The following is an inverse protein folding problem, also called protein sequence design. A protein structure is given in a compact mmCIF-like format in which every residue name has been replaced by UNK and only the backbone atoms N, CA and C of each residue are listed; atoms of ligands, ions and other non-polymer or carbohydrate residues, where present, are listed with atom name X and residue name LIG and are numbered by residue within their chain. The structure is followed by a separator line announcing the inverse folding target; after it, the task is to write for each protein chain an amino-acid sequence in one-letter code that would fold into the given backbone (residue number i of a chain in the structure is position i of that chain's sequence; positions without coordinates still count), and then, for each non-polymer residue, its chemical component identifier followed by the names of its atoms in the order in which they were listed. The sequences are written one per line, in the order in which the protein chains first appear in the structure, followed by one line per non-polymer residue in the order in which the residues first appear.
data_IF_204031787128
#
_entry.id   IF_204031787128
#
_cell.length_a   1.000
_cell.length_b   1.000
_cell.length_c   1.000
_cell.angle_alpha   90.00
_cell.angle_beta   90.00
_cell.angle_gamma   90.00
#
_symmetry.space_group_name_H-M   'P 1'
#
loop_
_entity.id
_entity.type
_entity.pdbx_description
1 polymer ?
#
# COMPACT_ATOMS: atom_id res chain seq x y z
N UNK A 1 -9.07 15.64 -4.84
CA UNK A 1 -8.41 15.67 -6.12
C UNK A 1 -7.21 16.30 -6.48
N UNK A 2 -6.38 15.28 -6.59
CA UNK A 2 -4.87 15.99 -6.72
C UNK A 2 -4.20 15.64 -8.43
N UNK A 3 -4.43 16.60 -9.03
CA UNK A 3 -4.55 15.94 -10.64
C UNK A 3 -2.45 16.20 -10.68
N UNK A 4 -1.68 15.11 -10.85
CA UNK A 4 -0.44 14.93 -10.98
C UNK A 4 -0.14 14.69 -12.73
N UNK A 5 1.31 15.74 -13.00
CA UNK A 5 0.82 15.48 -14.40
C UNK A 5 0.86 14.22 -15.20
N UNK A 6 -0.54 13.99 -15.30
CA UNK A 6 -1.17 12.82 -15.71
C UNK A 6 -2.16 11.86 -14.94
N UNK A 7 -2.02 11.76 -13.69
CA UNK A 7 -2.15 10.99 -12.68
C UNK A 7 -3.39 11.30 -11.91
N UNK A 8 -4.09 10.28 -11.44
CA UNK A 8 -5.74 11.19 -10.92
C UNK A 8 -5.51 10.47 -9.96
N UNK A 9 -5.33 11.00 -8.25
CA UNK A 9 -5.50 10.16 -7.49
C UNK A 9 -6.96 10.19 -6.73
N UNK A 10 -8.19 9.25 -6.09
CA UNK A 10 -8.88 9.39 -5.85
C UNK A 10 -8.60 8.39 -4.11
N UNK A 11 -9.21 9.26 -3.40
CA UNK A 11 -9.52 8.73 -1.46
C UNK A 11 -10.69 7.81 -1.65
N UNK A 12 -10.45 6.65 -1.01
CA UNK A 12 -11.70 6.18 -0.47
C UNK A 12 -12.11 6.53 0.88
N UNK A 13 -12.94 7.40 1.36
CA UNK A 13 -13.23 7.91 2.68
C UNK A 13 -13.75 6.47 3.72
N UNK A 14 -13.25 6.03 4.32
CA UNK A 14 -13.20 5.07 5.11
C UNK A 14 -14.35 5.22 6.31
N UNK A 15 -16.01 5.01 5.93
CA UNK A 15 -16.80 5.27 7.08
C UNK A 15 -16.93 4.94 8.57
N UNK A 16 -16.86 5.94 9.32
CA UNK A 16 -16.88 5.85 11.11
C UNK A 16 -17.62 5.53 11.55
N UNK A 17 -19.03 4.46 10.55
CA UNK A 17 -19.52 3.72 11.85
C UNK A 17 -19.18 2.30 11.89
N UNK A 18 -17.75 2.39 11.13
CA UNK A 18 -17.04 0.73 11.34
C UNK A 18 -16.41 0.79 13.05
N UNK A 19 -16.23 1.99 13.53
CA UNK A 19 -15.02 2.03 14.76
C UNK A 19 -15.80 1.26 16.11
N UNK A 20 -16.95 1.15 16.70
CA UNK A 20 -17.43 0.29 17.12
C UNK A 20 -17.63 -1.16 17.27
N UNK A 21 -17.54 -1.65 16.14
CA UNK A 21 -17.30 -3.16 15.76
C UNK A 21 -15.58 -3.54 15.90
N UNK A 22 -15.17 -2.37 15.42
CA UNK A 22 -13.43 -3.11 15.20
C UNK A 22 -13.14 -2.72 16.81
N UNK A 23 -13.83 -2.23 17.84
CA UNK A 23 -13.33 -2.39 19.44
C UNK A 23 -13.81 -3.83 19.77
N UNK A 24 -14.83 -4.54 19.44
CA UNK A 24 -15.16 -5.72 19.87
C UNK A 24 -14.60 -6.46 19.01
N UNK A 25 -14.23 -6.52 18.09
CA UNK A 25 -12.95 -7.36 17.18
C UNK A 25 -11.96 -7.58 18.50
N UNK A 26 -11.58 -6.20 18.34
CA UNK A 26 -10.20 -6.01 19.21
C UNK A 26 -9.77 -6.76 20.23
N UNK A 27 -10.80 -6.58 20.97
CA UNK A 27 -11.00 -7.00 22.16
C UNK A 27 -11.37 -8.55 22.31
N UNK A 28 -12.31 -9.09 21.53
CA UNK A 28 -12.71 -11.09 21.28
C UNK A 28 -10.73 -11.13 21.06
N UNK A 29 -9.97 -10.65 19.52
CA UNK A 29 -9.32 -10.93 19.60
C UNK A 29 -8.03 -11.37 20.56
N UNK A 30 -7.80 -10.20 21.15
CA UNK A 30 -6.86 -10.33 22.26
C UNK A 30 -7.23 -11.43 23.43
N UNK A 31 -8.16 -11.43 23.82
CA UNK A 31 -9.36 -12.25 25.16
C UNK A 31 -8.52 -13.95 24.39
N UNK A 32 -8.58 -14.01 23.14
CA UNK A 32 -8.84 -15.28 22.66
C UNK A 32 -7.14 -15.62 22.31
N UNK A 33 -6.97 -14.70 21.99
CA UNK A 33 -5.04 -15.07 21.42
C UNK A 33 -4.16 -15.08 22.37
N UNK A 34 -4.64 -14.59 23.57
CA UNK A 34 -3.48 -14.31 24.55
C UNK A 34 -3.83 -15.42 25.92
N UNK A 35 -5.44 -15.38 26.16
CA UNK A 35 -5.85 -16.51 27.26
C UNK A 35 -5.35 -18.14 26.78
N UNK A 36 -5.89 -17.94 25.34
CA UNK A 36 -5.70 -19.56 24.71
C UNK A 36 -4.41 -20.15 24.45
N UNK A 37 -3.94 -21.24 24.44
CA UNK A 37 -2.92 -21.73 24.03
C UNK A 37 -2.72 -22.39 22.50
N UNK A 38 -1.89 -22.09 21.93
CA UNK A 38 -0.93 -21.55 21.59
C UNK A 38 -1.22 -20.31 21.78
N UNK A 39 -0.32 -18.95 21.95
CA UNK A 39 -0.46 -17.89 22.27
C UNK A 39 -0.19 -17.07 20.93
N UNK A 40 -1.63 -16.49 20.33
CA UNK A 40 -1.28 -15.54 19.35
C UNK A 40 -1.86 -14.39 18.63
N UNK A 41 -1.22 -13.46 18.44
CA UNK A 41 -2.31 -12.31 17.86
C UNK A 41 -2.48 -11.91 16.53
N UNK A 42 -3.40 -11.56 15.68
CA UNK A 42 -3.35 -11.48 14.39
C UNK A 42 -2.51 -10.28 13.91
N UNK A 43 -1.80 -10.76 12.84
CA UNK A 43 -0.99 -9.88 12.66
C UNK A 43 -1.34 -8.42 11.83
N UNK A 44 -3.03 -8.22 11.57
CA UNK A 44 -3.36 -7.42 11.30
C UNK A 44 -3.20 -5.66 12.20
N UNK A 45 -3.28 -6.61 13.54
CA UNK A 45 -2.67 -5.40 14.53
C UNK A 45 -1.64 -4.66 14.42
N UNK A 46 -0.22 -4.92 13.64
CA UNK A 46 1.11 -4.66 13.64
C UNK A 46 0.98 -3.48 12.12
N UNK A 47 -0.21 -2.95 12.03
CA UNK A 47 -0.13 -2.41 10.51
C UNK A 47 -0.72 -0.89 10.89
N UNK A 48 -0.79 -0.46 12.18
CA UNK A 48 -0.91 1.17 12.55
C UNK A 48 0.33 2.09 11.81
N UNK A 49 0.22 2.91 12.51
CA UNK A 49 1.12 4.39 12.19
C UNK A 49 2.12 3.57 12.43
N UNK A 50 2.83 3.14 13.62
CA UNK A 50 3.90 2.79 14.39
C UNK A 50 4.53 1.35 13.68
N UNK A 51 4.04 0.58 13.39
CA UNK A 51 4.25 -0.50 12.72
C UNK A 51 4.37 -0.23 11.07
N UNK A 52 4.25 0.64 10.82
CA UNK A 52 3.81 1.06 9.14
C UNK A 52 5.48 1.35 9.08
N UNK A 53 6.02 2.36 9.71
CA UNK A 53 7.31 2.39 9.95
C UNK A 53 8.32 1.99 10.26
N UNK A 54 7.96 1.06 11.09
CA UNK A 54 9.24 0.06 11.58
C UNK A 54 9.21 -1.06 10.19
N UNK A 55 7.78 -1.24 9.51
CA UNK A 55 8.01 -1.78 8.34
C UNK A 55 8.89 -1.60 7.10
N UNK A 56 8.75 -0.96 7.17
CA UNK A 56 9.83 0.37 6.24
C UNK A 56 11.27 0.02 6.50
N UNK A 57 11.03 0.18 8.07
CA UNK A 57 13.06 -0.01 8.60
C UNK A 57 13.12 -1.35 8.19
N UNK A 58 12.26 -2.24 8.09
CA UNK A 58 12.19 -3.77 8.44
C UNK A 58 12.99 -4.16 6.79
N UNK A 59 12.58 -3.32 5.60
CA UNK A 59 12.57 -3.11 4.40
C UNK A 59 14.15 -2.83 3.68
N UNK A 60 14.47 -1.91 4.46
CA UNK A 60 16.13 -0.85 4.11
C UNK A 60 16.84 -2.40 4.63
N UNK A 61 16.49 -3.64 5.66
CA UNK A 61 17.41 -4.85 6.28
C UNK A 61 17.87 -5.33 4.98
N UNK A 62 19.30 -5.93 5.09
CA UNK A 62 19.84 -6.66 4.18
C UNK A 62 19.00 -8.32 4.19
N UNK A 63 18.89 -8.52 5.21
CA UNK A 63 18.37 -9.85 5.56
C UNK A 63 16.58 -10.00 4.54
N UNK A 64 15.65 -9.00 4.65
CA UNK A 64 14.17 -8.90 3.76
C UNK A 64 14.72 -8.97 2.94
N UNK A 65 15.43 -9.39 1.54
CA UNK A 65 15.49 -8.98 0.50
C UNK A 65 14.18 -9.32 -0.48
N UNK A 66 12.86 -9.64 -0.57
CA UNK A 66 11.77 -9.53 -1.16
C UNK A 66 11.25 -8.32 -1.16
N UNK A 67 11.29 -7.22 -0.24
CA UNK A 67 11.22 -5.53 -1.43
C UNK A 67 11.99 -5.91 -2.39
N UNK A 68 13.44 -5.85 -2.37
CA UNK A 68 14.43 -5.35 -3.29
C UNK A 68 14.09 -6.34 -4.25
N UNK A 69 13.79 -7.82 -4.03
CA UNK A 69 13.70 -8.17 -5.30
C UNK A 69 12.64 -8.24 -6.20
N UNK A 70 11.05 -7.80 -5.20
CA UNK A 70 10.32 -7.17 -6.24
C UNK A 70 10.17 -5.94 -6.69
N UNK A 71 11.06 -5.20 -6.54
CA UNK A 71 11.00 -3.74 -6.86
C UNK A 71 12.61 -4.23 -8.51
N UNK A 72 12.78 -4.77 -7.85
CA UNK A 72 13.98 -5.15 -9.57
C UNK A 72 12.82 -5.76 -10.69
N UNK A 73 12.17 -7.04 -9.94
CA UNK A 73 11.24 -7.29 -10.50
C UNK A 73 10.47 -6.70 -11.71
N UNK A 74 10.04 -5.36 -10.79
CA UNK A 74 9.22 -4.52 -11.60
C UNK A 74 9.67 -3.58 -12.32
N UNK A 75 10.76 -2.80 -12.21
CA UNK A 75 11.88 -3.10 -12.86
C UNK A 75 11.75 -2.72 -14.51
N UNK A 76 12.20 -4.64 -13.94
CA UNK A 76 12.47 -4.98 -15.72
C UNK A 76 10.85 -5.50 -16.33
N UNK A 77 10.29 -5.54 -15.51
CA UNK A 77 9.11 -5.89 -16.32
C UNK A 77 7.70 -5.03 -16.84
N UNK A 78 7.90 -3.89 -15.68
CA UNK A 78 6.79 -2.55 -15.53
C UNK A 78 5.93 -2.55 -17.17
N UNK A 79 7.48 -2.18 -17.96
CA UNK A 79 7.21 -1.73 -19.67
C UNK A 79 6.55 -3.02 -20.35
N UNK A 80 6.60 -3.78 -19.99
CA UNK A 80 5.95 -4.87 -20.87
C UNK A 80 4.29 -5.35 -21.01
N UNK A 81 4.40 -5.29 -18.95
CA UNK A 81 3.16 -5.00 -18.55
C UNK A 81 1.93 -4.46 -18.78
N UNK A 82 2.29 -2.99 -18.78
CA UNK A 82 1.68 -1.91 -19.00
C UNK A 82 1.91 -1.69 -20.90
N UNK A 83 2.47 -2.24 -21.45
CA UNK A 83 1.53 -2.27 -22.99
C UNK A 83 1.07 -3.10 -22.97
N UNK A 84 1.24 -4.61 -22.68
CA UNK A 84 0.03 -6.01 -22.92
C UNK A 84 -1.38 -5.29 -22.10
N UNK A 85 -1.32 -4.71 -20.95
CA UNK A 85 -2.58 -4.46 -20.28
C UNK A 85 -3.50 -3.46 -20.79
N UNK A 86 -2.52 -2.48 -21.35
CA UNK A 86 -2.82 -0.71 -21.56
C UNK A 86 -3.94 -0.38 -20.34
N UNK A 87 -3.51 -0.37 -19.08
CA UNK A 87 -4.52 -0.10 -17.66
C UNK A 87 -5.30 1.40 -18.18
N UNK A 88 -6.61 1.46 -17.70
CA UNK A 88 -6.94 3.51 -17.75
C UNK A 88 -7.05 3.33 -15.61
N UNK A 89 -6.95 2.30 -15.29
CA UNK A 89 -6.97 2.57 -13.65
C UNK A 89 -6.14 1.33 -13.11
N UNK A 90 -5.01 1.84 -12.30
CA UNK A 90 -4.42 0.42 -11.00
C UNK A 90 -4.68 0.93 -9.51
N UNK A 91 -5.46 -0.18 -9.22
CA UNK A 91 -5.67 -0.44 -7.63
C UNK A 91 -4.96 -0.94 -7.06
N UNK A 92 -4.22 -1.00 -6.32
CA UNK A 92 -3.35 -1.47 -5.40
C UNK A 92 -3.78 -1.60 -3.81
N UNK A 93 -3.67 -2.86 -3.09
CA UNK A 93 -4.43 -2.99 -1.80
C UNK A 93 -3.06 -3.17 -1.18
N UNK A 94 -3.33 -3.01 -0.09
CA UNK A 94 -1.88 -2.57 0.98
C UNK A 94 -0.64 -1.92 0.04
N UNK A 95 -1.06 -0.35 -0.33
CA UNK A 95 -0.28 0.87 -0.96
C UNK A 95 1.53 0.93 -0.53
N UNK A 96 0.70 0.97 1.26
CA UNK A 96 1.82 1.83 1.81
C UNK A 96 2.58 2.45 1.86
N UNK A 97 3.89 3.44 1.00
CA UNK A 97 4.45 4.90 0.62
C UNK A 97 4.31 4.76 -1.01
N UNK A 98 3.86 3.70 -1.57
CA UNK A 98 3.76 3.23 -3.07
C UNK A 98 5.02 3.37 -3.95
N UNK A 99 6.40 2.58 -2.84
CA UNK A 99 7.15 3.10 -3.40
C UNK A 99 7.57 2.13 -4.84
N UNK A 100 7.03 1.20 -4.70
CA UNK A 100 6.92 -0.24 -5.74
C UNK A 100 6.13 0.36 -6.90
N UNK A 101 5.50 0.75 -6.89
CA UNK A 101 3.97 1.18 -7.98
C UNK A 101 4.59 2.41 -8.62
N UNK A 102 5.36 3.31 -8.24
CA UNK A 102 6.03 4.19 -8.99
C UNK A 102 6.34 3.38 -10.27
N UNK A 103 7.20 1.80 -10.39
CA UNK A 103 7.91 1.30 -11.85
C UNK A 103 6.49 1.31 -12.99
N UNK A 104 5.22 1.48 -12.17
CA UNK A 104 3.82 0.87 -13.02
C UNK A 104 3.50 2.04 -13.60
N UNK A 105 3.72 3.33 -13.08
CA UNK A 105 3.18 4.74 -13.10
C UNK A 105 4.45 5.51 -14.15
N UNK A 106 5.46 5.18 -14.18
CA UNK A 106 6.58 5.81 -14.59
C UNK A 106 6.67 4.48 -16.18
N UNK A 107 6.22 3.50 -16.21
CA UNK A 107 5.97 2.32 -17.09
C UNK A 107 4.80 3.39 -18.16
N UNK A 108 3.58 3.82 -17.12
CA UNK A 108 2.50 4.35 -18.08
C UNK A 108 2.67 5.72 -18.71
N UNK A 109 3.72 6.84 -18.15
CA UNK A 109 4.06 7.78 -18.76
C UNK A 109 5.21 8.17 -19.70
N UNK A 110 6.16 6.67 -19.86
CA UNK A 110 6.77 6.14 -21.30
C UNK A 110 6.06 5.85 -21.72
N UNK A 111 5.15 5.23 -22.06
CA UNK A 111 3.90 4.55 -23.25
C UNK A 111 2.71 5.51 -23.71
N UNK A 112 2.71 6.95 -23.04
CA UNK A 112 1.47 8.18 -22.78
C UNK A 112 0.01 7.46 -23.09
N UNK A 113 0.26 6.44 -21.54
CA UNK A 113 -1.17 5.98 -21.13
C UNK A 113 -1.47 7.22 -20.18
N UNK A 114 -2.46 7.17 -19.90
CA UNK A 114 -3.31 7.60 -18.96
C UNK A 114 -4.09 6.60 -18.08
N UNK A 115 -3.34 6.70 -16.77
CA UNK A 115 -4.12 5.73 -15.68
C UNK A 115 -4.39 6.26 -14.52
N UNK A 116 -5.56 6.26 -13.72
CA UNK A 116 -6.11 6.29 -12.93
C UNK A 116 -4.99 5.71 -11.92
N UNK A 117 -4.71 6.23 -10.03
CA UNK A 117 -4.10 5.29 -9.59
C UNK A 117 -4.57 5.72 -8.50
N UNK A 118 -5.02 4.41 -7.51
CA UNK A 118 -6.19 4.11 -6.76
C UNK A 118 -5.63 3.32 -5.56
N UNK A 119 -4.70 3.69 -4.38
CA UNK A 119 -4.35 3.19 -3.29
C UNK A 119 -5.16 3.18 -2.21
N UNK A 120 -5.16 1.96 -1.92
CA UNK A 120 -6.17 1.52 -0.69
C UNK A 120 -5.10 0.73 0.25
N UNK A 121 -5.40 0.92 1.47
CA UNK A 121 -4.30 1.37 2.90
C UNK A 121 -5.18 0.84 4.38
N UNK A 122 -4.67 0.27 5.02
CA UNK A 122 -5.66 0.38 6.14
C UNK A 122 -5.20 1.40 7.15
N UNK A 123 -3.74 2.07 7.31
CA UNK A 123 -3.35 2.87 7.89
C UNK A 123 -3.44 4.24 6.49
N UNK A 124 -4.45 5.40 7.04
CA UNK A 124 -4.80 6.49 6.83
C UNK A 124 -3.34 7.11 5.94
N UNK A 125 -2.56 7.25 7.36
CA UNK A 125 -1.29 7.67 7.13
C UNK A 125 0.17 7.24 6.15
N UNK A 126 -0.06 6.48 5.67
CA UNK A 126 0.51 5.69 4.51
C UNK A 126 -0.05 5.86 3.17
N UNK A 127 -0.97 6.18 2.98
CA UNK A 127 -1.65 7.05 1.89
C UNK A 127 -1.60 8.59 1.79
N UNK A 128 -1.47 8.93 2.50
CA UNK A 128 -0.98 10.07 2.77
C UNK A 128 0.53 10.63 2.22
N UNK A 129 1.18 9.59 2.46
CA UNK A 129 2.82 9.52 2.38
C UNK A 129 2.58 9.30 1.14
N UNK A 130 2.46 8.08 0.44
CA UNK A 130 2.01 7.82 -0.99
C UNK A 130 2.01 8.96 -1.54
N UNK A 131 0.70 9.94 -1.24
CA UNK A 131 0.34 11.29 -2.33
C UNK A 131 1.11 12.09 -2.54
N UNK A 132 1.75 12.33 -1.30
CA UNK A 132 3.15 13.58 -0.87
C UNK A 132 4.39 13.09 -1.92
N UNK A 133 4.13 11.96 -1.80
CA UNK A 133 5.80 10.76 -2.61
C UNK A 133 5.65 11.25 -4.25
N UNK A 134 4.03 10.92 -4.53
CA UNK A 134 4.17 10.44 -6.02
C UNK A 134 3.59 12.57 -6.31
N UNK A 135 2.60 12.97 -5.54
CA UNK A 135 3.50 14.61 -6.09
C UNK A 135 4.17 15.14 -6.07
N UNK A 136 5.42 14.78 -5.62
CA UNK A 136 6.74 15.67 -6.04
C UNK A 136 7.76 15.45 -7.20
N UNK A 137 6.54 14.55 -8.04
CA UNK A 137 7.65 14.45 -9.76
C UNK A 137 6.59 15.11 -10.30
#
# INVERSE_FOLDING_TARGET
MILFSGYFTRHLNYNEGSALADYKTLHDDFYHGLFEAPRSLPAKYFYDEAGSILFDKICDLPEYYPTRTEERLLEDISIDLISKTRPNRIIELGSGAARKTIHLLDACEKLNLFAEYVPVDVCQEMIEISIEHLSKR
#
